data_IF_664149183343
#
_entry.id   IF_664149183343
#
_cell.length_a   1.000
_cell.length_b   1.000
_cell.length_c   1.000
_cell.angle_alpha   90.00
_cell.angle_beta   90.00
_cell.angle_gamma   90.00
#
_symmetry.space_group_name_H-M   'P 1'
#
loop_
_entity.id
_entity.type
_entity.pdbx_description
1 polymer ?
#
# COMPACT_ATOMS: atom_id res chain seq x y z
N UNK A 1 -10.73 -21.17 -12.50
CA UNK A 1 -9.54 -20.93 -13.08
C UNK A 1 -8.63 -19.84 -12.22
N UNK A 2 -7.27 -20.04 -12.39
CA UNK A 2 -6.76 -18.68 -11.45
C UNK A 2 -6.52 -17.34 -13.15
N UNK A 3 -7.23 -16.28 -12.54
CA UNK A 3 -7.27 -15.05 -13.49
C UNK A 3 -6.04 -14.93 -13.96
N UNK A 4 -5.08 -15.51 -14.34
CA UNK A 4 -3.15 -15.50 -14.40
C UNK A 4 -3.31 -16.03 -15.39
N UNK A 5 -4.76 -16.70 -16.33
CA UNK A 5 -4.92 -17.35 -17.43
C UNK A 5 -5.69 -16.16 -18.50
N UNK A 6 -6.01 -14.91 -18.27
CA UNK A 6 -6.69 -14.62 -19.08
C UNK A 6 -6.16 -13.57 -19.55
N UNK A 7 -5.31 -12.67 -19.60
CA UNK A 7 -3.88 -12.31 -20.60
C UNK A 7 -2.97 -12.69 -21.43
N UNK A 8 -3.35 -13.84 -22.48
CA UNK A 8 -2.43 -14.46 -23.08
C UNK A 8 -1.34 -13.83 -24.14
N UNK A 9 -0.43 -12.89 -23.67
CA UNK A 9 0.17 -12.18 -24.82
C UNK A 9 1.71 -12.43 -24.85
N UNK A 10 2.23 -12.34 -25.88
CA UNK A 10 3.87 -12.93 -26.37
C UNK A 10 4.97 -12.89 -24.85
N UNK A 11 4.33 -11.24 -24.37
CA UNK A 11 5.30 -10.57 -23.12
C UNK A 11 5.17 -11.19 -22.50
N UNK A 12 3.62 -12.18 -21.90
CA UNK A 12 3.16 -12.28 -20.83
C UNK A 12 3.68 -13.86 -20.70
N UNK A 13 3.71 -14.53 -21.67
CA UNK A 13 4.17 -16.05 -21.86
C UNK A 13 5.69 -15.85 -22.27
N UNK A 14 6.64 -14.83 -22.62
CA UNK A 14 8.25 -15.07 -22.31
C UNK A 14 8.16 -14.75 -20.60
N UNK A 15 7.61 -13.49 -19.78
CA UNK A 15 7.38 -13.60 -18.52
C UNK A 15 7.44 -15.31 -17.61
N UNK A 16 6.26 -15.53 -17.83
CA UNK A 16 5.80 -16.52 -17.26
C UNK A 16 7.28 -17.54 -17.50
N UNK A 17 7.99 -17.93 -18.81
CA UNK A 17 8.74 -18.97 -19.22
C UNK A 17 9.76 -18.57 -18.04
N UNK A 18 10.40 -17.21 -18.09
CA UNK A 18 11.42 -16.46 -17.23
C UNK A 18 11.61 -16.71 -15.81
N UNK A 19 10.15 -16.35 -15.37
CA UNK A 19 9.31 -16.67 -14.26
C UNK A 19 10.04 -18.32 -13.41
N UNK A 20 8.93 -19.48 -13.96
CA UNK A 20 9.17 -20.39 -14.02
C UNK A 20 11.03 -20.84 -14.12
N UNK A 21 11.68 -20.67 -14.64
CA UNK A 21 13.22 -21.20 -14.56
C UNK A 21 13.46 -20.41 -13.17
N UNK A 22 13.50 -19.25 -12.83
CA UNK A 22 13.77 -19.00 -11.88
C UNK A 22 13.54 -19.90 -10.66
N UNK A 23 12.07 -19.75 -10.32
CA UNK A 23 11.63 -20.60 -9.37
C UNK A 23 12.33 -21.95 -9.51
N UNK A 24 12.67 -22.73 -10.36
CA UNK A 24 13.53 -23.94 -10.38
C UNK A 24 15.31 -23.74 -9.75
N UNK A 25 15.28 -22.45 -9.33
CA UNK A 25 16.89 -22.28 -9.34
C UNK A 25 16.95 -21.68 -7.73
N UNK A 26 15.62 -20.74 -7.44
CA UNK A 26 15.04 -20.20 -6.57
C UNK A 26 14.62 -21.32 -5.81
N UNK A 27 15.15 -22.27 -3.88
CA UNK A 27 14.24 -23.38 -3.86
C UNK A 27 13.17 -22.32 -3.37
N UNK A 28 12.03 -22.41 -3.97
CA UNK A 28 10.77 -21.80 -3.82
C UNK A 28 9.80 -23.05 -3.09
N UNK A 29 9.65 -22.97 -1.84
CA UNK A 29 8.06 -23.86 -1.52
C UNK A 29 6.66 -23.16 -1.91
N UNK A 30 6.11 -24.66 -2.23
CA UNK A 30 5.08 -24.78 -2.65
C UNK A 30 3.86 -23.71 -2.34
N UNK A 31 4.01 -23.52 -1.41
CA UNK A 31 3.48 -22.82 -0.09
C UNK A 31 3.50 -21.20 -0.40
N UNK A 32 4.73 -20.58 -1.04
CA UNK A 32 4.80 -19.75 -1.16
C UNK A 32 4.75 -19.42 -3.04
N UNK A 33 4.77 -19.79 -3.51
CA UNK A 33 4.41 -20.24 -4.88
C UNK A 33 2.54 -19.98 -5.29
N UNK A 34 2.34 -20.59 -4.30
CA UNK A 34 0.69 -20.79 -3.98
C UNK A 34 0.42 -19.10 -3.16
N UNK A 35 0.89 -18.77 -2.67
CA UNK A 35 0.88 -17.29 -1.64
C UNK A 35 1.18 -15.98 -2.67
N UNK A 36 1.90 -16.25 -3.59
CA UNK A 36 2.33 -15.61 -4.02
C UNK A 36 1.12 -15.10 -5.68
N UNK A 37 0.42 -16.42 -5.46
CA UNK A 37 -0.64 -16.72 -6.51
C UNK A 37 -2.06 -15.97 -6.31
N UNK A 38 -1.96 -16.18 -4.95
CA UNK A 38 -3.27 -15.54 -4.17
C UNK A 38 -2.86 -13.95 -4.09
N UNK A 39 -1.51 -13.53 -4.04
CA UNK A 39 -1.27 -12.10 -4.01
C UNK A 39 -1.58 -11.56 -5.64
N UNK A 40 -1.07 -12.15 -6.94
CA UNK A 40 -1.12 -11.73 -8.15
C UNK A 40 -2.86 -11.93 -8.51
N UNK A 41 -3.51 -12.60 -8.08
CA UNK A 41 -5.19 -12.59 -8.60
C UNK A 41 -5.73 -11.50 -7.36
N UNK A 42 -5.28 -11.28 -6.47
CA UNK A 42 -5.49 -10.02 -5.48
C UNK A 42 -5.92 -8.75 -5.86
N UNK A 43 -4.20 -8.61 -6.71
CA UNK A 43 -4.08 -7.71 -7.43
C UNK A 43 -4.78 -7.20 -8.59
N UNK A 44 -4.71 -8.15 -9.44
CA UNK A 44 -5.88 -8.31 -10.66
C UNK A 44 -7.16 -7.45 -10.75
N UNK A 45 -7.76 -8.57 -9.41
CA UNK A 45 -9.18 -8.05 -9.18
C UNK A 45 -9.11 -6.39 -8.61
N UNK A 46 -8.20 -5.89 -7.58
CA UNK A 46 -8.59 -4.61 -7.65
C UNK A 46 -8.47 -3.77 -8.55
N UNK A 47 -7.20 -4.08 -9.36
CA UNK A 47 -6.75 -3.36 -10.65
C UNK A 47 -8.14 -3.16 -11.90
N UNK A 48 -9.22 -4.07 -11.33
CA UNK A 48 -11.06 -4.39 -12.21
C UNK A 48 -11.97 -3.07 -11.13
N UNK A 49 -11.29 -3.13 -9.75
CA UNK A 49 -12.45 -2.56 -8.66
C UNK A 49 -13.11 -3.25 -8.14
N UNK A 50 -13.22 -4.96 -8.23
CA UNK A 50 -13.59 -5.75 -7.51
C UNK A 50 -12.95 -5.78 -6.15
N UNK A 51 -13.03 -4.86 -5.10
CA UNK A 51 -12.08 -4.80 -3.59
C UNK A 51 -12.68 -6.09 -3.08
N UNK A 52 -13.72 -6.67 -2.83
CA UNK A 52 -14.21 -7.57 -1.96
C UNK A 52 -13.44 -9.26 -2.64
N UNK A 53 -13.20 -9.24 -3.92
CA UNK A 53 -12.62 -10.83 -4.47
C UNK A 53 -11.10 -10.30 -3.77
N UNK A 54 -10.42 -9.09 -4.05
CA UNK A 54 -9.00 -8.85 -4.33
C UNK A 54 -8.80 -8.67 -2.30
N UNK A 55 -9.25 -8.28 -1.66
CA UNK A 55 -9.23 -8.46 -0.20
C UNK A 55 -9.35 -10.29 0.20
N UNK A 56 -9.93 -10.69 -0.18
CA UNK A 56 -10.03 -12.36 0.08
C UNK A 56 -8.62 -13.00 -0.85
N UNK A 57 -8.51 -12.86 -1.69
CA UNK A 57 -7.60 -12.97 -2.45
C UNK A 57 -5.91 -12.48 -1.39
N UNK A 58 -6.00 -11.31 -1.30
CA UNK A 58 -4.80 -10.79 -0.08
C UNK A 58 -4.72 -11.37 0.97
N UNK A 59 -6.21 -11.84 1.17
CA UNK A 59 -5.61 -12.50 2.92
C UNK A 59 -5.77 -13.85 2.80
N UNK A 60 -5.53 -14.76 1.94
CA UNK A 60 -5.28 -15.99 1.61
C UNK A 60 -3.68 -15.86 1.52
N UNK A 61 -3.10 -14.88 0.58
CA UNK A 61 -1.86 -15.06 0.36
C UNK A 61 -1.14 -14.35 1.57
N UNK A 62 -1.49 -13.71 2.24
CA UNK A 62 -1.15 -13.56 3.74
C UNK A 62 -1.10 -14.31 4.98
N UNK A 63 -1.80 -15.42 4.69
CA UNK A 63 -1.99 -17.07 5.34
C UNK A 63 -0.89 -17.52 5.04
N UNK A 64 -0.62 -17.56 4.04
CA UNK A 64 0.62 -18.40 2.91
C UNK A 64 2.14 -18.26 3.08
N UNK A 65 2.16 -16.70 3.07
CA UNK A 65 3.59 -16.27 3.29
C UNK A 65 3.41 -15.92 4.82
N UNK A 66 5.57 -16.22 4.45
CA UNK A 66 5.99 -16.02 6.33
C UNK A 66 6.72 -14.88 5.27
N UNK A 67 7.58 -14.49 4.23
CA UNK A 67 8.53 -13.21 4.43
C UNK A 67 8.00 -12.21 4.93
N UNK A 68 8.56 -11.54 6.42
CA UNK A 68 7.70 -9.87 6.53
C UNK A 68 8.19 -9.14 5.61
N UNK A 69 8.97 -8.66 4.55
CA UNK A 69 9.29 -7.80 3.57
C UNK A 69 8.01 -8.48 2.72
N UNK A 70 7.45 -9.38 2.06
CA UNK A 70 6.41 -9.42 0.87
C UNK A 70 4.89 -9.57 1.87
N UNK A 71 4.84 -9.92 3.05
CA UNK A 71 4.08 -9.49 3.46
C UNK A 71 3.70 -7.81 3.68
N UNK A 72 4.86 -7.19 4.00
CA UNK A 72 4.23 -5.56 3.91
C UNK A 72 3.87 -5.23 3.27
N UNK A 73 3.89 -5.85 1.51
CA UNK A 73 3.07 -5.59 0.41
C UNK A 73 1.38 -5.62 0.55
N UNK A 74 1.30 -6.92 1.02
CA UNK A 74 0.14 -7.55 0.64
C UNK A 74 -0.52 -6.57 2.11
N UNK A 75 0.34 -6.36 2.95
CA UNK A 75 -1.03 -5.37 4.25
C UNK A 75 -1.19 -4.26 3.29
N UNK A 76 0.30 -3.39 2.93
CA UNK A 76 -0.37 -2.47 2.06
C UNK A 76 -1.23 -1.90 0.96
N UNK A 77 -1.16 -3.30 0.15
CA UNK A 77 -2.55 -3.53 -0.89
C UNK A 77 -3.89 -3.23 -0.20
N UNK A 78 -4.15 -4.07 1.19
CA UNK A 78 -4.99 -3.92 1.69
C UNK A 78 -5.57 -2.63 2.80
N UNK A 79 -4.53 -2.22 3.05
CA UNK A 79 -4.89 -0.87 3.25
C UNK A 79 -5.18 0.37 2.01
N UNK A 80 -4.36 -0.15 0.85
CA UNK A 80 -5.16 1.00 -0.41
C UNK A 80 -6.93 1.24 -0.70
N UNK A 81 -7.02 -0.55 -0.50
CA UNK A 81 -8.68 -1.04 -0.41
C UNK A 81 -9.42 -0.47 0.47
N UNK A 82 -8.96 -0.27 1.62
CA UNK A 82 -9.42 0.12 2.51
C UNK A 82 -9.55 2.05 2.46
N UNK A 83 -8.72 2.21 1.81
CA UNK A 83 -8.31 3.91 1.66
C UNK A 83 -9.76 4.13 0.98
N UNK A 84 -9.94 3.30 -0.16
CA UNK A 84 -10.71 3.33 -1.75
C UNK A 84 -12.20 3.27 -1.00
N UNK A 85 -12.55 2.46 0.25
CA UNK A 85 -13.75 2.22 0.56
C UNK A 85 -13.95 3.00 1.83
N UNK A 86 -13.36 4.35 2.15
CA UNK A 86 -13.69 5.52 3.16
C UNK A 86 -13.61 4.50 4.53
N UNK A 87 -12.89 3.48 4.16
CA UNK A 87 -12.19 2.76 5.80
C UNK A 87 -11.11 3.75 6.43
N UNK A 88 -10.99 4.91 6.53
CA UNK A 88 -9.73 5.28 6.92
C UNK A 88 -8.82 5.07 8.25
N UNK A 89 -9.88 4.57 9.45
CA UNK A 89 -9.20 4.11 10.44
C UNK A 89 -8.32 2.31 9.95
N UNK A 90 -9.14 1.47 9.64
CA UNK A 90 -8.72 0.01 8.73
C UNK A 90 -7.31 -0.04 8.30
N UNK A 91 -7.49 1.65 7.25
CA UNK A 91 -6.68 1.67 6.24
C UNK A 91 -5.75 2.08 6.98
N UNK A 92 -5.21 3.02 8.08
CA UNK A 92 -4.37 3.63 9.04
C UNK A 92 -3.66 2.35 9.66
N UNK A 93 -4.39 1.33 10.34
CA UNK A 93 -4.18 0.24 10.89
C UNK A 93 -2.99 -0.56 10.08
N UNK A 94 -3.72 -0.77 8.69
CA UNK A 94 -2.88 -1.52 7.71
C UNK A 94 -1.80 -1.10 7.23
N UNK A 95 -1.79 -0.02 6.65
CA UNK A 95 -0.55 0.66 6.58
C UNK A 95 0.97 1.09 7.68
N UNK A 96 0.46 0.71 8.92
CA UNK A 96 1.19 0.66 10.54
C UNK A 96 2.00 -0.43 10.18
N UNK A 97 0.55 -1.99 10.14
CA UNK A 97 1.71 -2.74 10.03
C UNK A 97 2.13 -3.38 9.05
N UNK A 98 2.28 -2.53 7.82
CA UNK A 98 3.06 -3.10 6.56
C UNK A 98 4.56 -2.05 6.95
N UNK A 99 4.34 -1.35 7.83
CA UNK A 99 5.57 -0.39 7.78
C UNK A 99 6.83 -0.90 9.09
N UNK A 100 5.78 -1.63 9.62
CA UNK A 100 6.19 -2.54 11.25
C UNK A 100 7.18 -3.30 10.53
N UNK A 101 7.11 -3.84 9.32
CA UNK A 101 7.58 -5.17 8.96
C UNK A 101 8.52 -4.30 7.95
N UNK A 102 8.28 -3.21 6.88
CA UNK A 102 9.45 -3.14 5.75
C UNK A 102 9.29 -1.03 5.98
N UNK A 103 10.28 -0.08 7.26
CA UNK A 103 9.91 0.77 7.27
C UNK A 103 10.48 1.75 6.23
N UNK A 104 10.58 0.88 4.84
CA UNK A 104 11.09 1.59 3.58
C UNK A 104 10.09 1.64 2.32
N UNK A 105 8.81 1.85 3.00
CA UNK A 105 7.91 2.28 1.68
C UNK A 105 7.17 3.43 2.31
N UNK A 106 7.38 4.40 1.33
CA UNK A 106 7.57 5.81 1.14
C UNK A 106 6.23 5.75 0.90
N UNK A 107 5.51 4.97 -0.19
CA UNK A 107 3.75 5.24 -0.26
C UNK A 107 3.11 4.93 0.80
N UNK A 108 3.32 4.33 1.53
CA UNK A 108 2.64 3.74 2.67
C UNK A 108 2.75 5.02 4.01
N UNK A 109 4.12 5.56 3.98
CA UNK A 109 3.34 6.92 4.82
C UNK A 109 2.70 8.08 3.71
N UNK A 110 2.98 8.17 2.20
CA UNK A 110 2.46 9.51 1.76
C UNK A 110 0.81 8.97 2.06
N UNK A 111 0.00 7.41 1.63
CA UNK A 111 -1.22 7.34 1.78
C UNK A 111 -1.64 7.94 3.11
N UNK A 112 -0.75 7.23 3.82
CA UNK A 112 -1.24 7.58 5.58
C UNK A 112 -1.06 9.44 5.73
N UNK A 113 -0.79 10.03 5.15
CA UNK A 113 -0.12 11.42 5.35
C UNK A 113 -1.59 12.28 4.70
N UNK A 114 -1.88 11.31 3.38
CA UNK A 114 -3.07 11.99 2.98
C UNK A 114 -4.51 11.19 3.54
N UNK A 115 -4.56 10.69 4.24
CA UNK A 115 -5.54 10.24 5.21
C UNK A 115 -5.72 11.48 5.93
N UNK A 116 -4.70 11.47 6.98
CA UNK A 116 -4.65 12.24 8.21
C UNK A 116 -5.10 14.28 7.66
N UNK A 117 -4.30 14.34 6.12
CA UNK A 117 -4.86 16.15 5.74
C UNK A 117 -6.06 15.69 5.89
N UNK A 118 -7.05 14.56 4.84
CA UNK A 118 -8.24 15.18 4.57
C UNK A 118 -9.06 14.70 5.57
N UNK A 119 -8.76 14.18 6.98
CA UNK A 119 -9.49 14.42 8.12
C UNK A 119 -9.38 15.92 8.99
N UNK A 120 -8.19 16.54 8.72
CA UNK A 120 -8.00 17.66 9.18
C UNK A 120 -8.71 18.45 8.46
N UNK A 121 -9.23 18.38 7.24
CA UNK A 121 -10.20 19.24 6.08
C UNK A 121 -11.18 18.96 6.38
N UNK A 122 -11.36 17.63 7.01
CA UNK A 122 -12.79 17.37 7.23
C UNK A 122 -12.98 18.30 9.31
N UNK A 123 -12.29 18.07 9.67
CA UNK A 123 -12.50 18.58 11.39
C UNK A 123 -12.41 20.07 11.01
N UNK A 124 -11.81 21.01 10.02
CA UNK A 124 -12.37 22.17 9.40
C UNK A 124 -13.74 22.54 9.32
N UNK A 125 -14.21 21.62 8.89
CA UNK A 125 -15.91 21.90 8.30
C UNK A 125 -16.18 21.86 9.45
N UNK A 126 -16.26 20.76 10.20
CA UNK A 126 -16.92 20.63 11.63
C UNK A 126 -16.81 21.89 12.45
N UNK A 127 -15.82 22.66 12.23
CA UNK A 127 -15.66 23.70 13.25
C UNK A 127 -14.52 23.19 14.36
N UNK A 128 -14.01 21.77 14.19
CA UNK A 128 -13.20 21.26 15.47
C UNK A 128 -11.57 21.69 14.94
N UNK A 129 -10.95 23.11 15.16
CA UNK A 129 -10.01 23.23 14.64
C UNK A 129 -8.78 22.55 15.76
N UNK A 130 -8.93 22.02 16.65
CA UNK A 130 -8.01 22.05 17.79
C UNK A 130 -7.77 19.82 16.92
N UNK A 131 -8.84 18.88 17.23
CA UNK A 131 -8.86 17.99 16.06
C UNK A 131 -7.78 18.27 14.42
N UNK A 132 -8.57 19.06 13.86
CA UNK A 132 -7.57 19.77 12.95
C UNK A 132 -6.04 20.04 12.37
N UNK A 133 -6.06 20.70 13.53
CA UNK A 133 -3.99 20.54 13.64
C UNK A 133 -3.90 19.71 14.01
N UNK A 134 -3.78 18.63 14.92
CA UNK A 134 -3.45 17.45 14.93
C UNK A 134 -3.77 16.62 14.01
N UNK A 135 -4.33 16.38 12.95
CA UNK A 135 -4.43 15.93 11.89
C UNK A 135 -3.18 16.18 11.19
N UNK A 136 -3.44 17.61 10.82
CA UNK A 136 -1.76 18.11 10.23
C UNK A 136 -1.10 18.12 10.12
N UNK A 137 -0.62 17.87 11.24
CA UNK A 137 0.66 17.68 11.95
C UNK A 137 1.42 16.19 12.14
N UNK A 138 0.17 15.62 12.02
CA UNK A 138 0.31 13.58 11.80
C UNK A 138 0.50 13.51 9.97
N UNK A 139 0.02 14.58 9.44
CA UNK A 139 0.15 14.46 7.93
C UNK A 139 1.13 14.85 7.78
N UNK A 140 1.82 16.05 7.99
CA UNK A 140 3.08 16.95 8.18
C UNK A 140 4.64 15.38 8.01
N UNK A 141 4.13 14.62 9.64
CA UNK A 141 5.30 13.86 9.98
C UNK A 141 5.48 12.74 9.07
N UNK A 142 4.26 12.22 8.72
CA UNK A 142 4.34 11.21 7.57
C UNK A 142 4.83 11.77 6.57
N UNK A 143 4.62 12.92 6.08
CA UNK A 143 4.70 13.12 4.33
C UNK A 143 6.70 13.57 4.49
N UNK A 144 7.06 13.94 5.85
CA UNK A 144 8.27 14.11 5.96
C UNK A 144 8.84 12.57 6.08
N UNK A 145 8.61 11.71 6.44
CA UNK A 145 9.08 10.62 6.33
C UNK A 145 8.98 10.01 4.72
N UNK A 146 7.78 10.36 4.24
CA UNK A 146 8.15 10.01 2.62
C UNK A 146 9.06 10.19 2.03
N UNK A 147 8.88 11.50 2.14
CA UNK A 147 9.86 12.80 1.24
C UNK A 147 12.01 12.17 1.72
N UNK A 148 11.87 11.76 3.14
CA UNK A 148 13.21 11.59 3.61
C UNK A 148 13.84 10.03 2.97
N UNK A 149 12.59 9.19 2.34
CA UNK A 149 12.71 7.86 1.70
C UNK A 149 12.75 8.25 -0.23
N UNK A 150 12.43 9.42 -0.43
CA UNK A 150 12.12 9.21 -1.56
C UNK A 150 11.60 11.00 -1.92
N UNK A 151 12.88 11.61 -1.74
CA UNK A 151 12.83 13.20 -2.05
C UNK A 151 12.68 13.77 -3.10
N UNK A 152 12.58 12.66 -4.19
CA UNK A 152 11.92 13.51 -5.61
C UNK A 152 10.62 13.04 -6.23
N UNK A 153 9.89 12.42 -5.40
CA UNK A 153 8.76 11.80 -5.57
C UNK A 153 7.14 12.18 -4.88
N UNK A 154 7.25 13.33 -4.09
CA UNK A 154 6.60 13.68 -3.75
C UNK A 154 6.37 14.97 -3.07
N UNK A 155 6.14 16.08 -4.68
CA UNK A 155 6.37 17.36 -4.53
C UNK A 155 5.22 18.43 -4.09
N UNK A 156 4.32 18.04 -4.32
CA UNK A 156 2.98 18.37 -3.65
C UNK A 156 3.13 18.06 -2.46
N UNK A 157 3.40 17.45 -1.48
CA UNK A 157 3.85 17.43 0.09
C UNK A 157 4.91 18.17 0.53
N UNK A 158 5.97 18.32 -0.16
CA UNK A 158 7.14 19.49 -0.15
C UNK A 158 6.42 20.78 0.25
N UNK A 159 6.06 20.59 -0.99
CA UNK A 159 4.64 22.26 -1.26
C UNK A 159 4.01 22.75 -0.30
N UNK A 160 3.44 21.75 -0.20
CA UNK A 160 2.40 21.66 1.30
C UNK A 160 2.83 21.90 2.28
N UNK A 161 3.91 21.55 2.75
CA UNK A 161 5.10 21.09 3.88
C UNK A 161 5.58 22.73 4.42
N UNK A 162 6.07 23.50 2.70
CA UNK A 162 6.29 24.82 2.84
C UNK A 162 5.85 26.00 3.00
N UNK A 163 4.03 26.00 2.25
CA UNK A 163 3.04 26.66 2.79
C UNK A 163 2.65 26.99 4.00
N UNK A 164 2.81 25.51 4.78
CA UNK A 164 2.01 25.13 5.94
C UNK A 164 2.82 25.17 7.15
N UNK A 165 4.78 25.90 6.89
CA UNK A 165 5.39 26.46 7.72
C UNK A 165 6.31 25.01 8.52
N UNK A 166 5.60 24.02 7.99
CA UNK A 166 6.17 22.57 8.71
C UNK A 166 6.90 21.67 7.99
N UNK A 167 7.49 22.52 7.16
CA UNK A 167 8.87 22.03 6.22
C UNK A 167 9.57 21.77 7.49
N UNK A 168 10.24 22.84 8.79
CA UNK A 168 11.00 23.09 9.70
C UNK A 168 10.91 22.74 10.87
N UNK A 169 10.99 21.03 11.44
CA UNK A 169 11.17 20.67 12.86
C UNK A 169 12.24 19.03 12.22
#
# INVERSE_FOLDING_TARGET
MPRSQRNDNFIDKTFTIVADLLLQVIPTTQREKEAFTYYRDGMSAQSEGEYAEALQNYYEAMRLEIDPYDRSYILYNIALIHTSNGEHAKALEYYFQALERNPSLPQAFNNMAVICHYRGEQAIEQGDSESSEAWFDQAATYWKQAIALAPNNYIEAQNWLKVTGRISE
#
